data_IF_414846716063
#
_entry.id   IF_414846716063
#
_cell.length_a   1.000
_cell.length_b   1.000
_cell.length_c   1.000
_cell.angle_alpha   90.00
_cell.angle_beta   90.00
_cell.angle_gamma   90.00
#
_symmetry.space_group_name_H-M   'P 1'
#
loop_
_entity.id
_entity.type
_entity.pdbx_description
1 polymer ?
#
# COMPACT_ATOMS: atom_id res chain seq x y z
N UNK A 1 5.13 9.49 11.17
CA UNK A 1 6.20 9.10 11.51
C UNK A 1 7.08 7.92 11.32
N UNK A 2 6.30 7.14 11.84
CA UNK A 2 6.97 5.73 11.85
C UNK A 2 7.08 5.08 11.02
N UNK A 3 6.07 5.03 10.20
CA UNK A 3 6.03 3.81 8.34
C UNK A 3 7.01 4.67 7.99
N UNK A 4 7.27 5.96 7.28
CA UNK A 4 8.20 6.59 6.50
C UNK A 4 9.52 5.77 6.82
N UNK A 5 9.68 5.92 8.39
CA UNK A 5 10.90 5.57 8.80
C UNK A 5 11.22 4.16 8.73
N UNK A 6 10.35 3.22 9.11
CA UNK A 6 10.47 1.62 8.89
C UNK A 6 10.53 1.80 6.77
N UNK A 7 10.11 2.39 5.83
CA UNK A 7 10.43 2.16 4.55
C UNK A 7 11.49 2.66 4.37
N UNK A 8 12.53 3.32 5.01
CA UNK A 8 13.39 4.21 4.84
C UNK A 8 14.87 2.85 5.12
N UNK A 9 14.64 2.44 6.57
CA UNK A 9 15.49 1.32 6.93
C UNK A 9 15.35 0.36 5.96
N UNK A 10 14.08 -0.51 6.00
CA UNK A 10 13.85 -1.20 4.68
C UNK A 10 14.72 -1.12 3.81
N UNK A 11 14.35 0.05 2.96
CA UNK A 11 15.05 0.44 1.50
C UNK A 11 16.60 0.15 2.18
N UNK A 12 17.02 0.80 2.93
CA UNK A 12 18.74 0.53 3.18
C UNK A 12 19.41 -0.78 3.62
N UNK A 13 18.20 -1.93 4.19
CA UNK A 13 18.63 -3.13 4.62
C UNK A 13 18.13 -3.49 2.64
N UNK A 14 17.62 -3.75 2.04
CA UNK A 14 17.37 -4.18 0.94
C UNK A 14 18.69 -3.72 0.04
N UNK A 15 19.00 -2.45 -0.12
CA UNK A 15 19.92 -2.43 -0.67
C UNK A 15 21.32 -2.64 -0.37
N UNK A 16 21.53 -2.89 1.02
CA UNK A 16 23.10 -3.39 1.63
C UNK A 16 22.96 -4.99 1.13
N UNK A 17 21.80 -5.92 1.34
CA UNK A 17 21.96 -7.51 0.55
C UNK A 17 22.37 -6.91 -0.76
N UNK A 18 21.31 -6.39 -1.77
CA UNK A 18 22.01 -6.46 -3.07
C UNK A 18 22.39 -4.77 -3.49
N UNK A 19 23.78 -5.03 -3.27
CA UNK A 19 24.52 -3.68 -3.56
C UNK A 19 24.46 -3.54 -4.92
N UNK A 20 24.65 -2.31 -5.10
CA UNK A 20 24.31 -1.18 -7.22
C UNK A 20 25.20 -2.13 -7.97
N UNK A 21 26.49 -2.21 -7.19
CA UNK A 21 27.67 -3.16 -7.67
C UNK A 21 27.92 -4.64 -8.66
N UNK A 22 26.58 -5.16 -7.78
CA UNK A 22 26.51 -6.52 -8.27
C UNK A 22 25.03 -6.44 -9.17
N UNK A 23 25.10 -5.21 -9.63
CA UNK A 23 23.37 -4.98 -10.13
C UNK A 23 23.92 -3.69 -11.09
N UNK A 24 24.88 -3.51 -12.13
CA UNK A 24 25.14 -3.09 -13.05
C UNK A 24 25.14 -1.42 -12.62
N UNK A 25 25.28 -1.35 -11.74
CA UNK A 25 25.74 0.10 -10.71
C UNK A 25 23.85 0.63 -10.48
N UNK A 26 23.18 -0.64 -10.27
CA UNK A 26 21.60 0.21 -10.49
C UNK A 26 21.73 0.03 -8.99
N UNK A 27 20.37 0.85 -8.37
CA UNK A 27 19.96 0.50 -6.96
C UNK A 27 18.71 0.11 -7.43
N UNK A 28 18.70 -1.09 -6.55
CA UNK A 28 17.59 -2.53 -6.74
C UNK A 28 16.44 -2.01 -6.33
N UNK A 29 15.96 -1.23 -5.08
CA UNK A 29 14.91 -0.59 -4.29
C UNK A 29 15.33 0.46 -4.43
N UNK A 30 14.40 1.88 -4.36
CA UNK A 30 13.94 3.32 -4.44
C UNK A 30 12.48 3.49 -3.94
N UNK A 31 13.02 4.73 -2.85
CA UNK A 31 12.17 5.11 -1.74
C UNK A 31 11.77 6.50 -2.34
N UNK A 32 10.54 6.62 -3.01
CA UNK A 32 9.91 7.65 -3.04
C UNK A 32 9.27 8.61 -2.14
N UNK A 33 9.50 9.29 -1.30
CA UNK A 33 8.61 10.49 -0.49
C UNK A 33 8.77 12.00 -0.83
N UNK A 34 7.58 12.65 0.02
CA UNK A 34 7.36 13.97 -0.26
C UNK A 34 7.60 14.32 1.20
N UNK A 35 7.83 13.63 2.29
CA UNK A 35 7.34 14.32 3.53
C UNK A 35 6.13 14.26 4.24
N UNK A 36 5.64 14.66 5.59
CA UNK A 36 4.44 14.44 5.67
C UNK A 36 3.45 15.82 5.58
N UNK A 37 2.19 15.40 5.41
CA UNK A 37 1.16 16.01 5.54
C UNK A 37 0.65 16.77 4.34
N UNK A 38 1.26 15.87 3.65
CA UNK A 38 1.00 16.25 1.89
C UNK A 38 0.14 15.01 1.58
N UNK A 39 -0.87 15.35 0.16
CA UNK A 39 -2.26 14.31 -0.30
C UNK A 39 -1.47 13.32 -0.22
N UNK A 40 -2.20 11.93 0.00
CA UNK A 40 -1.52 10.70 -0.55
C UNK A 40 -1.70 10.14 -2.08
N UNK A 41 -3.33 10.75 -2.12
CA UNK A 41 -3.31 10.53 -3.80
C UNK A 41 -2.01 11.50 -4.80
N UNK A 42 -1.62 12.44 -4.82
CA UNK A 42 -0.88 13.09 -5.15
C UNK A 42 0.41 12.73 -4.83
N UNK A 43 0.69 11.94 -3.96
CA UNK A 43 2.14 11.51 -3.66
C UNK A 43 2.39 10.03 -4.45
N UNK A 44 1.24 9.47 -4.61
CA UNK A 44 1.19 8.13 -5.81
C UNK A 44 0.89 8.27 -7.00
N UNK A 45 1.02 9.52 -7.65
CA UNK A 45 0.41 9.98 -8.49
C UNK A 45 1.99 10.63 -9.47
N UNK A 46 2.22 11.24 -8.67
CA UNK A 46 4.07 11.36 -8.96
C UNK A 46 4.79 10.38 -8.99
N UNK A 47 4.71 9.49 -7.76
CA UNK A 47 5.85 8.11 -7.23
C UNK A 47 5.28 7.33 -9.27
N UNK A 48 4.03 6.92 -9.40
CA UNK A 48 4.00 6.29 -10.81
C UNK A 48 4.37 6.92 -11.85
N UNK A 49 4.54 8.28 -12.19
CA UNK A 49 5.03 9.22 -12.98
C UNK A 49 6.82 9.06 -13.02
N UNK A 50 6.81 9.33 -11.81
CA UNK A 50 8.76 9.14 -11.76
C UNK A 50 8.93 7.78 -11.91
N UNK A 51 8.12 6.49 -11.55
CA UNK A 51 8.50 5.21 -12.12
C UNK A 51 8.46 4.97 -13.18
N UNK A 52 7.74 5.39 -13.95
CA UNK A 52 7.53 5.54 -15.67
C UNK A 52 8.77 6.11 -16.67
N UNK A 53 8.79 7.59 -15.57
CA UNK A 53 10.28 7.99 -16.44
C UNK A 53 11.47 7.52 -16.03
N UNK A 54 11.54 6.12 -14.88
CA UNK A 54 13.13 6.15 -14.72
C UNK A 54 12.77 4.61 -14.95
N UNK A 55 11.97 4.28 -15.77
CA UNK A 55 11.98 2.98 -16.62
C UNK A 55 11.96 1.62 -15.24
N UNK A 56 11.08 1.89 -13.94
CA UNK A 56 11.27 0.98 -13.05
C UNK A 56 9.83 0.02 -13.24
N UNK A 57 9.80 -0.68 -12.85
CA UNK A 57 8.96 -2.03 -13.67
C UNK A 57 7.68 -1.90 -12.73
N UNK A 58 7.89 -1.95 -10.85
CA UNK A 58 7.07 -1.98 -10.34
C UNK A 58 6.89 -0.85 -9.19
N UNK A 59 5.68 -0.11 -9.14
CA UNK A 59 5.37 0.60 -7.98
C UNK A 59 4.57 -0.02 -6.77
N UNK A 60 5.32 0.20 -5.13
CA UNK A 60 4.13 -0.39 -4.32
C UNK A 60 4.42 0.83 -3.92
N UNK A 61 2.52 1.07 -3.41
CA UNK A 61 1.94 2.19 -2.62
C UNK A 61 1.53 1.43 -1.12
N UNK A 62 2.72 1.73 -0.28
CA UNK A 62 1.81 1.77 1.21
C UNK A 62 1.42 3.30 1.24
N UNK A 63 0.37 2.51 2.43
CA UNK A 63 -0.40 3.67 2.95
C UNK A 63 -0.83 3.25 4.54
N UNK A 64 -0.67 4.46 5.22
CA UNK A 64 -0.92 4.36 6.53
C UNK A 64 -2.05 3.80 7.08
N UNK A 65 -1.63 2.46 7.97
CA UNK A 65 -3.27 2.06 8.84
C UNK A 65 -4.27 2.44 9.05
N UNK A 66 -5.58 2.34 8.68
CA UNK A 66 -6.82 2.94 9.56
C UNK A 66 -7.57 1.79 9.36
N UNK A 67 -8.69 1.83 10.38
CA UNK A 67 -9.70 1.33 11.02
C UNK A 67 -10.99 1.84 9.58
N UNK A 68 -11.87 0.62 9.41
CA UNK A 68 -12.80 0.21 8.23
C UNK A 68 -13.62 1.62 8.65
N UNK A 69 -14.20 1.86 9.83
CA UNK A 69 -15.29 3.18 10.09
C UNK A 69 -14.84 4.19 10.13
N UNK A 70 -13.12 5.15 10.21
CA UNK A 70 -12.56 5.92 9.79
C UNK A 70 -13.08 7.25 8.44
N UNK A 71 -13.99 7.38 8.76
CA UNK A 71 -14.51 7.95 7.74
C UNK A 71 -14.02 8.79 6.87
N UNK A 72 -12.98 9.68 7.53
CA UNK A 72 -12.18 10.19 6.59
C UNK A 72 -10.64 9.71 6.04
N UNK A 73 -10.14 8.67 6.56
CA UNK A 73 -9.69 7.89 6.08
C UNK A 73 -9.52 7.19 4.86
N UNK A 74 -11.18 6.66 4.98
CA UNK A 74 -11.94 5.79 4.31
C UNK A 74 -11.73 6.52 2.93
N UNK A 75 -12.38 7.40 2.89
CA UNK A 75 -12.83 8.71 1.67
C UNK A 75 -10.81 9.23 0.75
N UNK A 76 -10.22 8.89 1.82
CA UNK A 76 -8.98 9.76 1.69
C UNK A 76 -8.26 8.60 1.25
N UNK A 77 -8.24 7.22 1.12
CA UNK A 77 -8.04 5.70 0.69
C UNK A 77 -8.91 5.58 -1.02
N UNK A 78 -10.21 6.23 -1.11
CA UNK A 78 -10.57 5.64 -1.90
C UNK A 78 -10.42 6.93 -3.32
N UNK A 79 -10.21 8.07 -2.79
CA UNK A 79 -9.89 8.77 -3.88
C UNK A 79 -8.36 8.22 -4.03
N UNK A 80 -7.61 8.07 -3.35
CA UNK A 80 -5.98 7.88 -3.61
C UNK A 80 -6.38 6.62 -4.66
N UNK A 81 -6.88 5.32 -4.60
CA UNK A 81 -7.23 4.03 -5.36
C UNK A 81 -7.79 4.80 -7.01
N UNK A 82 -8.97 5.61 -7.06
CA UNK A 82 -9.78 6.08 -7.77
C UNK A 82 -8.85 6.71 -8.87
N UNK A 83 -8.05 7.66 -8.34
CA UNK A 83 -7.18 8.96 -9.05
C UNK A 83 -5.81 8.43 -9.80
N UNK A 84 -5.38 7.04 -9.20
CA UNK A 84 -4.34 6.17 -9.42
C UNK A 84 -4.54 4.94 -9.93
N UNK A 85 -5.62 4.36 -10.38
CA UNK A 85 -6.08 3.63 -11.23
C UNK A 85 -4.87 2.37 -10.93
N UNK A 86 -4.42 1.84 -9.71
CA UNK A 86 -3.52 0.73 -9.34
C UNK A 86 -3.30 -0.48 -9.97
N UNK A 87 -2.95 -1.24 -10.75
CA UNK A 87 -3.14 -2.57 -11.28
C UNK A 87 -3.31 -3.56 -10.08
N UNK A 88 -3.12 -3.70 -8.57
CA UNK A 88 -3.82 -4.77 -7.88
C UNK A 88 -3.80 -3.65 -6.34
N UNK A 89 -5.34 -4.15 -5.66
CA UNK A 89 -5.50 -3.64 -4.53
C UNK A 89 -5.42 -4.58 -3.54
N UNK A 90 -4.35 -4.64 -2.71
CA UNK A 90 -4.43 -5.78 -1.65
C UNK A 90 -4.82 -5.46 -0.57
N UNK A 91 -5.57 -5.84 0.18
CA UNK A 91 -5.75 -6.21 1.68
C UNK A 91 -4.62 -6.73 2.78
N UNK A 92 -4.34 -6.41 3.76
CA UNK A 92 -2.82 -6.89 4.29
C UNK A 92 -4.33 -7.00 5.60
N UNK A 93 -4.33 -8.40 6.13
CA UNK A 93 -4.95 -8.94 6.82
C UNK A 93 -3.95 -9.87 8.12
N UNK A 94 -4.45 -9.79 9.47
CA UNK A 94 -3.61 -10.72 10.54
C UNK A 94 -4.25 -12.03 10.83
N UNK A 95 -3.52 -13.15 10.81
CA UNK A 95 -4.35 -14.57 11.46
C UNK A 95 -4.98 -14.49 11.86
N UNK A 96 -4.62 -13.80 12.89
CA UNK A 96 -5.24 -14.09 14.79
C UNK A 96 -6.40 -13.75 15.10
N UNK A 97 -7.31 -12.56 13.43
CA UNK A 97 -8.20 -11.71 13.68
C UNK A 97 -9.45 -12.33 13.39
N UNK A 98 -9.63 -13.84 13.01
CA UNK A 98 -10.49 -13.86 13.06
C UNK A 98 -12.02 -14.11 12.16
N UNK A 99 -12.91 -14.29 12.53
CA UNK A 99 -13.97 -14.04 12.24
C UNK A 99 -14.26 -12.14 11.90
N UNK A 100 -13.30 -11.27 12.85
CA UNK A 100 -13.54 -10.04 12.46
C UNK A 100 -12.64 -9.51 11.32
N UNK A 101 -12.27 -10.08 10.74
CA UNK A 101 -10.82 -10.28 9.39
C UNK A 101 -12.28 -10.20 8.17
N UNK A 102 -12.80 -11.03 8.14
CA UNK A 102 -14.49 -10.75 6.77
C UNK A 102 -14.83 -9.70 7.40
N UNK A 103 -15.65 -9.56 8.60
CA UNK A 103 -15.87 -7.81 8.56
C UNK A 103 -15.30 -6.73 8.03
N UNK A 104 -13.67 -6.71 8.46
CA UNK A 104 -12.85 -5.53 8.23
C UNK A 104 -12.82 -5.85 7.04
N UNK A 105 -12.80 -6.30 6.10
CA UNK A 105 -12.98 -7.06 4.18
C UNK A 105 -14.06 -6.01 3.70
N UNK A 106 -15.37 -6.61 4.09
CA UNK A 106 -16.58 -6.19 3.35
C UNK A 106 -16.63 -4.94 4.00
N UNK A 107 -16.87 -4.26 4.94
CA UNK A 107 -16.41 -2.71 5.15
C UNK A 107 -15.29 -1.98 4.29
N UNK A 108 -14.42 -2.33 4.23
CA UNK A 108 -13.25 -1.62 3.75
C UNK A 108 -14.01 -1.52 1.89
N UNK A 109 -14.60 -3.07 1.31
CA UNK A 109 -14.58 -2.40 0.21
C UNK A 109 -15.91 -2.12 -0.23
N UNK A 110 -17.32 -2.37 1.10
CA UNK A 110 -17.90 -1.27 0.88
C UNK A 110 -17.92 0.43 0.68
N UNK A 111 -16.74 0.90 1.69
CA UNK A 111 -16.45 1.85 1.73
C UNK A 111 -15.71 2.23 0.42
N UNK A 112 -14.83 1.48 -0.20
CA UNK A 112 -14.12 1.81 -1.63
C UNK A 112 -15.46 1.90 -2.73
N UNK A 113 -16.45 1.50 -2.11
CA UNK A 113 -17.44 1.51 -3.60
C UNK A 113 -18.41 2.56 -3.41
N UNK A 114 -18.81 2.98 -2.34
CA UNK A 114 -19.72 4.28 -1.31
C UNK A 114 -19.12 5.56 -1.79
N UNK A 115 -17.16 5.62 -1.42
CA UNK A 115 -16.37 6.90 -1.72
C UNK A 115 -16.05 6.95 -2.49
N UNK A 116 -16.03 5.92 -3.99
CA UNK A 116 -14.90 5.71 -5.15
C UNK A 116 -16.11 7.28 -5.95
N UNK A 117 -17.25 7.61 -5.87
CA UNK A 117 -17.89 8.35 -6.69
C UNK A 117 -17.85 7.58 -8.29
N UNK A 118 -17.91 6.42 -8.62
CA UNK A 118 -17.39 6.37 -9.62
C UNK A 118 -18.39 4.68 -9.65
N UNK A 119 -18.64 4.26 -11.21
CA UNK A 119 -20.05 3.82 -11.98
C UNK A 119 -18.89 2.00 -11.39
N UNK A 120 -17.83 1.53 -11.71
CA UNK A 120 -17.09 1.04 -11.86
C UNK A 120 -15.60 1.14 -10.82
N UNK A 121 -16.19 0.94 -9.19
CA UNK A 121 -15.23 0.72 -8.58
C UNK A 121 -14.44 0.36 -8.22
N UNK A 122 -12.98 0.69 -8.16
CA UNK A 122 -12.29 -0.71 -7.75
C UNK A 122 -11.89 -0.71 -6.42
N UNK A 123 -12.11 -2.06 -6.19
CA UNK A 123 -12.34 -3.01 -4.77
C UNK A 123 -11.10 -3.52 -4.30
N UNK A 124 -10.94 -4.55 -3.90
CA UNK A 124 -9.84 -5.11 -3.56
C UNK A 124 -9.89 -5.93 -4.07
N UNK A 125 -8.59 -6.79 -4.55
CA UNK A 125 -8.49 -7.68 -5.59
C UNK A 125 -7.55 -9.09 -4.65
N UNK A 126 -6.95 -8.89 -4.08
CA UNK A 126 -6.75 -9.87 -3.08
C UNK A 126 -5.94 -9.74 -1.77
N UNK A 127 -5.94 -10.34 -0.99
CA UNK A 127 -5.76 -10.70 0.83
C UNK A 127 -3.79 -11.00 0.65
N UNK A 128 -3.26 -10.28 1.50
CA UNK A 128 -2.19 -10.74 2.10
C UNK A 128 -2.10 -11.36 3.63
N UNK A 129 -2.37 -12.22 3.66
CA UNK A 129 -2.52 -12.60 5.41
C UNK A 129 -1.26 -12.78 5.95
N UNK A 130 -1.12 -11.99 6.88
CA UNK A 130 0.06 -11.99 7.79
C UNK A 130 0.17 -12.52 9.01
N UNK A 131 1.32 -12.70 9.57
CA UNK A 131 1.50 -13.48 11.15
C UNK A 131 0.84 -14.67 11.16
N UNK A 132 1.07 -15.70 10.41
CA UNK A 132 0.60 -17.17 10.27
C UNK A 132 1.08 -18.10 11.24
N UNK A 133 2.44 -17.56 11.41
CA UNK A 133 3.37 -18.26 12.09
C UNK A 133 2.78 -18.34 13.69
N UNK A 134 2.10 -17.29 13.82
CA UNK A 134 1.61 -17.02 15.44
C UNK A 134 -0.18 -18.01 15.59
N UNK A 135 -0.21 -18.80 14.61
CA UNK A 135 -1.29 -19.18 14.95
C UNK A 135 -1.38 -20.66 14.70
N UNK A 136 -1.44 -21.38 16.32
CA UNK A 136 -1.04 -22.84 15.81
C UNK A 136 -2.35 -23.53 15.59
N UNK A 137 -2.12 -24.89 14.83
CA UNK A 137 -3.48 -25.98 14.31
C UNK A 137 -3.27 -26.53 15.64
N UNK A 138 -3.99 -25.99 16.35
CA UNK A 138 -4.99 -26.42 17.46
C UNK A 138 -6.07 -27.53 16.62
#
# INVERSE_FOLDING_TARGET
AGAVEQLRTHTRHLNALHPAEKHGNQTMVQLFEKGYGKDAAGIAMEAIRFARESKIDIVLIDTAGRMQDNEPLMRALAKLIKVNQPDLVLFVGEALVGNEAVDQLVKFNRALEDYSNSDNPHTIDGIVLTKFDTIDDK
#
